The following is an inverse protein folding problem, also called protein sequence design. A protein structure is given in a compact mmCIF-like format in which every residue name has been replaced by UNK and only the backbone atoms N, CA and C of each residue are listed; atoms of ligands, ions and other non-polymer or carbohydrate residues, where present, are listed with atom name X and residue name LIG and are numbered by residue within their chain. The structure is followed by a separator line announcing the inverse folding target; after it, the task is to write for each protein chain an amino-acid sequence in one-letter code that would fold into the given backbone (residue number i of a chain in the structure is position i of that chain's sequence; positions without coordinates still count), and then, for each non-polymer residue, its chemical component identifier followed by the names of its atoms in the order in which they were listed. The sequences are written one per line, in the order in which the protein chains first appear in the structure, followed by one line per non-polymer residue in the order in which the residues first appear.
data_IF_942256598904
#
_entry.id   IF_942256598904
#
_cell.length_a   1.000
_cell.length_b   1.000
_cell.length_c   1.000
_cell.angle_alpha   90.00
_cell.angle_beta   90.00
_cell.angle_gamma   90.00
#
_symmetry.space_group_name_H-M   'P 1'
#
loop_
_entity.id
_entity.type
_entity.pdbx_description
1 polymer ?
#
# COMPACT_ATOMS: atom_id res chain seq x y z
N UNK A 1 -29.68 20.13 -7.20
CA UNK A 1 -29.10 20.34 -5.80
C UNK A 1 -27.81 19.67 -6.01
N UNK A 2 -26.55 20.24 -6.22
CA UNK A 2 -25.19 19.87 -5.89
C UNK A 2 -25.25 19.11 -4.56
N UNK A 3 -24.63 17.65 -4.57
CA UNK A 3 -24.11 16.99 -3.34
C UNK A 3 -23.58 18.12 -2.56
N UNK A 4 -23.96 17.92 -1.48
CA UNK A 4 -23.36 18.53 -0.03
C UNK A 4 -22.13 17.38 0.15
N UNK A 5 -20.64 17.83 0.10
CA UNK A 5 -19.46 16.82 0.60
C UNK A 5 -20.23 16.58 1.65
N UNK A 6 -19.86 15.55 2.05
CA UNK A 6 -20.42 14.38 3.32
C UNK A 6 -19.28 14.76 4.42
N UNK A 7 -17.99 15.14 4.11
CA UNK A 7 -17.19 15.38 5.57
C UNK A 7 -16.70 16.70 4.79
N UNK A 8 -16.68 17.21 6.56
CA UNK A 8 -15.65 18.49 6.53
C UNK A 8 -14.41 18.59 5.99
N UNK A 9 -13.83 19.30 5.34
CA UNK A 9 -12.44 19.89 5.48
C UNK A 9 -11.40 19.07 6.20
N UNK A 10 -11.25 18.98 8.06
CA UNK A 10 -11.02 18.00 8.86
C UNK A 10 -10.94 16.59 8.90
N UNK A 11 -12.62 16.06 8.76
CA UNK A 11 -12.83 14.86 8.64
C UNK A 11 -12.00 13.90 7.17
N UNK A 12 -11.91 15.20 6.21
CA UNK A 12 -11.24 14.83 5.17
C UNK A 12 -9.76 14.44 4.68
N UNK A 13 -9.58 15.62 6.17
CA UNK A 13 -7.76 15.56 6.22
C UNK A 13 -7.40 14.09 6.99
N UNK A 14 -8.11 13.55 7.84
CA UNK A 14 -7.96 13.11 9.05
C UNK A 14 -7.75 11.34 8.49
N UNK A 15 -9.25 11.60 7.07
CA UNK A 15 -9.53 9.84 6.54
C UNK A 15 -8.42 10.15 6.07
N UNK A 16 -7.50 10.68 4.93
CA UNK A 16 -6.30 10.47 4.21
C UNK A 16 -5.57 10.33 4.80
N UNK A 17 -5.14 10.70 5.96
CA UNK A 17 -3.97 10.52 6.65
C UNK A 17 -4.00 8.96 7.32
N UNK A 18 -5.29 8.36 7.86
CA UNK A 18 -5.93 6.95 8.36
C UNK A 18 -5.20 5.98 6.83
N UNK A 19 -5.56 6.69 5.58
CA UNK A 19 -5.24 5.68 4.49
C UNK A 19 -4.07 5.81 4.22
N UNK A 20 -3.35 6.54 3.92
CA UNK A 20 -1.93 6.81 3.78
C UNK A 20 -0.99 5.97 5.02
N UNK A 21 -1.50 5.92 6.26
CA UNK A 21 -0.99 5.05 7.02
C UNK A 21 -1.13 3.54 6.75
N UNK A 22 -2.35 3.35 6.24
CA UNK A 22 -2.47 1.85 6.10
C UNK A 22 -1.89 1.41 4.49
N UNK A 23 -1.44 2.39 3.80
CA UNK A 23 -0.59 2.66 2.50
C UNK A 23 0.51 1.96 3.07
N UNK A 24 1.12 2.36 4.14
CA UNK A 24 2.74 2.21 4.17
C UNK A 24 2.96 0.82 5.01
N UNK A 25 2.00 -0.34 4.84
CA UNK A 25 2.42 -1.42 4.90
C UNK A 25 2.11 -2.43 4.31
N UNK A 26 1.88 -2.14 3.11
CA UNK A 26 0.95 -2.85 2.39
C UNK A 26 1.47 -2.67 0.74
N UNK A 27 3.26 -2.92 0.37
CA UNK A 27 3.45 -3.02 -0.91
C UNK A 27 3.81 -4.72 -0.98
N UNK A 28 2.99 -5.44 -1.65
CA UNK A 28 3.19 -6.69 -2.25
C UNK A 28 4.80 -6.76 -3.20
N UNK A 29 5.32 -7.21 -3.32
CA UNK A 29 6.67 -7.25 -3.73
C UNK A 29 7.11 -8.70 -3.94
N UNK A 30 7.47 -8.78 -5.65
CA UNK A 30 7.54 -10.55 -6.08
C UNK A 30 8.82 -9.87 -7.14
N UNK A 31 9.49 -10.46 -7.03
CA UNK A 31 11.13 -10.87 -7.82
C UNK A 31 10.89 -11.88 -8.62
N UNK A 32 11.29 -11.14 -9.48
CA UNK A 32 11.17 -11.95 -11.07
C UNK A 32 12.57 -12.42 -11.26
N UNK A 33 13.69 -12.58 -10.99
CA UNK A 33 14.83 -13.72 -10.97
C UNK A 33 14.35 -14.65 -9.72
N UNK A 34 13.94 -14.88 -8.94
CA UNK A 34 14.49 -15.68 -7.80
C UNK A 34 12.82 -15.87 -7.39
N UNK A 35 11.98 -15.56 -7.95
CA UNK A 35 10.14 -15.87 -7.49
C UNK A 35 9.47 -15.21 -6.67
N UNK A 36 10.51 -15.27 -5.44
CA UNK A 36 10.27 -14.89 -4.26
C UNK A 36 8.89 -13.78 -4.16
N UNK A 37 8.20 -14.01 -3.08
CA UNK A 37 7.02 -12.81 -2.86
C UNK A 37 6.95 -12.39 -1.39
N UNK A 38 7.24 -11.30 -1.14
CA UNK A 38 6.89 -10.49 0.49
C UNK A 38 5.96 -9.49 0.76
N UNK A 39 6.00 -8.68 1.78
CA UNK A 39 5.26 -7.67 1.90
C UNK A 39 6.46 -6.53 2.30
N UNK A 40 6.66 -5.45 2.15
CA UNK A 40 7.18 -4.66 2.24
C UNK A 40 6.42 -3.02 2.97
N UNK A 41 6.73 -2.48 3.85
CA UNK A 41 6.56 -1.05 3.66
C UNK A 41 7.01 0.14 2.83
N UNK A 42 8.01 -0.35 2.07
CA UNK A 42 8.43 0.39 0.62
C UNK A 42 9.51 -0.32 0.18
N UNK A 43 9.40 0.17 -1.33
CA UNK A 43 10.02 -0.53 -2.41
C UNK A 43 11.48 -0.69 -1.85
N UNK A 44 11.74 -1.90 -1.88
CA UNK A 44 12.90 -2.91 -1.32
C UNK A 44 13.30 -3.68 -2.20
N UNK A 45 14.62 -3.69 -2.49
CA UNK A 45 15.14 -5.21 -3.26
C UNK A 45 15.32 -6.44 -2.38
N UNK A 46 15.35 -7.48 -3.44
CA UNK A 46 15.31 -8.44 -3.35
C UNK A 46 16.27 -9.37 -2.21
N UNK A 47 16.66 -9.64 -1.10
CA UNK A 47 17.31 -10.80 -0.54
C UNK A 47 18.40 -11.07 -1.60
N UNK A 48 17.96 -11.59 -2.77
CA UNK A 48 18.94 -12.14 -3.73
C UNK A 48 19.97 -11.45 -4.17
N UNK A 49 20.04 -10.41 -4.12
CA UNK A 49 20.46 -8.85 -5.17
C UNK A 49 20.62 -8.17 -5.93
N UNK A 50 18.49 -8.97 -6.42
CA UNK A 50 17.90 -8.61 -7.81
C UNK A 50 16.83 -7.36 -7.36
N UNK A 51 17.37 -6.28 -8.59
CA UNK A 51 16.32 -5.11 -8.48
C UNK A 51 15.27 -5.28 -9.54
N UNK A 52 14.61 -6.61 -10.03
CA UNK A 52 13.83 -6.78 -10.94
C UNK A 52 12.51 -7.22 -9.78
N UNK A 53 12.15 -6.07 -9.20
CA UNK A 53 11.37 -6.66 -7.85
C UNK A 53 9.85 -5.80 -8.80
N UNK A 54 9.01 -6.19 -8.83
CA UNK A 54 7.77 -5.67 -8.65
C UNK A 54 6.67 -5.50 -7.46
N UNK A 55 6.59 -4.30 -7.77
CA UNK A 55 5.69 -3.34 -6.61
C UNK A 55 4.39 -3.15 -6.64
N UNK A 56 3.38 -3.96 -6.12
CA UNK A 56 1.56 -3.71 -5.81
C UNK A 56 1.47 -3.74 -4.76
N UNK A 57 0.36 -2.01 -4.77
CA UNK A 57 -0.24 -1.83 -3.51
C UNK A 57 -1.16 -2.99 -3.59
N UNK A 58 -1.02 -3.40 -2.32
CA UNK A 58 -2.39 -4.55 -1.93
C UNK A 58 -2.53 -4.36 -0.70
N UNK A 59 -3.96 -4.45 -0.63
CA UNK A 59 -4.64 -3.87 0.96
C UNK A 59 -4.79 -5.02 1.15
N UNK A 60 -4.35 -5.42 2.61
CA UNK A 60 -4.89 -6.95 3.06
C UNK A 60 -5.97 -6.62 3.77
N UNK A 61 -7.13 -6.88 3.75
CA UNK A 61 -8.35 -6.95 5.03
C UNK A 61 -8.05 -8.44 5.52
N UNK A 62 -8.01 -8.46 6.83
CA UNK A 62 -8.24 -9.73 7.55
C UNK A 62 -9.78 -10.16 7.25
N UNK A 63 -9.02 -11.89 6.46
CA UNK A 63 -10.71 -13.04 6.97
C UNK A 63 -11.51 -12.95 7.94
N UNK A 64 -11.28 -12.73 8.86
CA UNK A 64 -11.90 -12.73 10.23
C UNK A 64 -11.36 -12.03 11.43
#
# INVERSE_FOLDING_TARGET
MDPQPQLTPEELQEWQRCIAEANRYNIWCHCRDCDREWVASSEVPCECGSKRVEYIACWQFPDD
#
